data_IF_661229858136
#
_entry.id   IF_661229858136
#
_cell.length_a   1.000
_cell.length_b   1.000
_cell.length_c   1.000
_cell.angle_alpha   90.00
_cell.angle_beta   90.00
_cell.angle_gamma   90.00
#
_symmetry.space_group_name_H-M   'P 1'
#
loop_
_entity.id
_entity.type
_entity.pdbx_description
1 polymer ?
#
# COMPACT_ATOMS: atom_id res chain seq x y z
N UNK A 1 -13.19 16.54 -11.96
CA UNK A 1 -12.64 16.52 -10.71
C UNK A 1 -11.12 15.54 -10.81
N UNK A 2 -9.67 16.18 -9.94
CA UNK A 2 -8.89 15.00 -10.55
C UNK A 2 -8.61 14.08 -9.18
N UNK A 3 -8.55 13.20 -9.30
CA UNK A 3 -8.35 11.93 -8.56
C UNK A 3 -6.23 11.56 -8.52
N UNK A 4 -6.14 11.42 -7.22
CA UNK A 4 -5.00 11.72 -6.87
C UNK A 4 -4.29 10.25 -5.89
N UNK A 5 -5.41 10.06 -5.52
CA UNK A 5 -5.52 8.38 -4.58
C UNK A 5 -6.84 7.80 -4.85
N UNK A 6 -6.09 6.32 -4.60
CA UNK A 6 -7.67 5.74 -4.51
C UNK A 6 -7.55 4.26 -3.30
N UNK A 7 -8.52 4.24 -2.76
CA UNK A 7 -8.59 3.38 -1.71
C UNK A 7 -8.03 1.73 -2.30
N UNK A 8 -7.03 1.62 -1.83
CA UNK A 8 -6.43 -0.12 -2.09
C UNK A 8 -7.02 -1.12 -1.34
N UNK A 9 -7.25 -0.70 0.24
CA UNK A 9 -7.78 -1.80 0.80
C UNK A 9 -8.94 -0.80 1.87
N UNK A 10 -10.18 -1.77 1.77
CA UNK A 10 -11.27 -1.46 2.57
C UNK A 10 -10.65 -1.14 4.95
N UNK A 11 -11.34 -0.55 5.21
CA UNK A 11 -11.52 -0.50 6.79
C UNK A 11 -11.77 -1.55 7.00
N UNK A 12 -11.37 -1.91 8.36
CA UNK A 12 -11.81 -3.21 9.48
C UNK A 12 -12.53 -2.74 10.52
N UNK A 13 -13.83 -3.05 11.06
CA UNK A 13 -13.97 -2.68 12.44
C UNK A 13 -13.46 -3.11 12.87
N UNK A 14 -13.15 -2.70 14.28
CA UNK A 14 -12.26 -3.27 15.43
C UNK A 14 -13.50 -4.82 16.07
N UNK A 15 -12.52 -5.63 16.77
CA UNK A 15 -13.46 -6.70 17.00
C UNK A 15 -12.28 -7.20 18.19
N UNK A 16 -13.55 -7.95 18.83
CA UNK A 16 -12.12 -8.63 20.54
C UNK A 16 -11.89 -7.56 21.19
N UNK A 17 -12.18 -6.39 21.09
CA UNK A 17 -10.96 -5.34 21.97
C UNK A 17 -10.30 -4.96 20.93
N UNK A 18 -9.74 -5.31 19.84
CA UNK A 18 -9.03 -4.13 18.82
C UNK A 18 -9.66 -2.73 18.24
N UNK A 19 -8.81 -2.33 18.06
CA UNK A 19 -9.37 -0.87 17.11
C UNK A 19 -9.72 -1.14 15.96
N UNK A 20 -10.66 0.10 15.27
CA UNK A 20 -11.16 0.10 14.08
C UNK A 20 -10.15 0.49 13.47
N UNK A 21 -9.98 -0.28 11.84
CA UNK A 21 -8.58 0.27 11.09
C UNK A 21 -9.19 0.83 10.25
N UNK A 22 -8.81 1.81 10.02
CA UNK A 22 -9.38 2.72 8.68
C UNK A 22 -8.68 2.41 7.13
N UNK A 23 -9.10 2.80 5.96
CA UNK A 23 -9.20 2.40 4.63
C UNK A 23 -7.46 2.76 4.21
N UNK A 24 -6.99 1.83 3.21
CA UNK A 24 -5.83 1.88 2.71
C UNK A 24 -6.04 3.09 1.26
N UNK A 25 -5.33 3.97 1.58
CA UNK A 25 -4.98 4.63 -0.01
C UNK A 25 -3.58 4.45 -0.66
N UNK A 26 -3.58 4.86 -1.55
CA UNK A 26 -2.56 5.03 -2.17
C UNK A 26 -2.33 5.56 -3.93
N UNK A 27 -1.54 6.25 -4.05
CA UNK A 27 -1.45 7.08 -5.36
C UNK A 27 -1.92 6.42 -6.37
N UNK A 28 -2.84 6.92 -7.40
CA UNK A 28 -2.75 6.53 -8.76
C UNK A 28 -2.04 5.50 -9.61
N UNK A 29 -0.67 6.05 -9.55
CA UNK A 29 0.36 5.87 -10.13
C UNK A 29 0.75 4.52 -9.32
N UNK A 30 0.30 3.73 -8.31
CA UNK A 30 0.67 2.74 -7.30
C UNK A 30 -0.30 1.82 -6.73
N UNK A 31 -1.19 1.95 -7.42
CA UNK A 31 -2.75 1.12 -7.00
C UNK A 31 -2.79 -0.05 -7.14
N UNK A 32 -1.88 -0.68 -7.79
CA UNK A 32 -1.30 -1.98 -7.87
C UNK A 32 -0.11 -2.73 -7.45
N UNK A 33 0.43 -1.56 -7.09
CA UNK A 33 1.74 -2.27 -5.73
C UNK A 33 3.10 -1.70 -6.52
N UNK A 34 3.97 -2.00 -6.28
CA UNK A 34 5.40 -1.86 -6.99
C UNK A 34 5.69 -3.32 -7.65
N UNK A 35 6.83 -3.09 -8.26
CA UNK A 35 7.21 -4.48 -8.71
C UNK A 35 7.56 -5.52 -7.72
N UNK A 36 7.70 -6.52 -7.44
CA UNK A 36 8.30 -7.22 -6.60
C UNK A 36 9.72 -7.24 -6.65
N UNK A 37 10.28 -6.52 -5.55
CA UNK A 37 12.01 -6.60 -5.77
C UNK A 37 12.95 -8.13 -6.27
N UNK A 38 13.52 -8.10 -7.00
CA UNK A 38 14.67 -9.07 -7.30
C UNK A 38 14.79 -9.67 -6.35
N UNK A 39 15.21 -10.96 -6.31
CA UNK A 39 15.54 -12.07 -5.32
C UNK A 39 17.50 -11.67 -4.84
N UNK A 40 17.84 -10.93 -5.69
CA UNK A 40 18.94 -10.85 -6.13
C UNK A 40 19.48 -9.04 -5.00
N UNK A 41 18.18 -7.87 -5.14
CA UNK A 41 18.33 -6.78 -4.93
C UNK A 41 18.59 -7.04 -3.17
N UNK A 42 19.83 -7.08 -2.76
CA UNK A 42 20.32 -7.57 -0.81
C UNK A 42 20.59 -6.11 -0.22
N UNK A 43 20.56 -4.90 -1.15
CA UNK A 43 20.75 -3.64 -0.96
C UNK A 43 20.21 -2.79 -1.40
N UNK A 44 19.63 -1.48 -0.68
CA UNK A 44 19.12 -0.23 -1.76
C UNK A 44 20.21 0.03 -3.01
N UNK A 45 21.47 -0.12 -2.74
CA UNK A 45 22.26 0.60 -3.72
C UNK A 45 22.41 -0.27 -5.39
N UNK A 46 21.38 -1.50 -4.89
CA UNK A 46 21.39 -2.13 -5.87
C UNK A 46 20.54 -1.94 -7.09
N UNK A 47 19.39 -0.63 -6.39
CA UNK A 47 18.45 -0.13 -7.17
C UNK A 47 18.91 1.51 -7.86
N UNK A 48 19.60 1.76 -6.94
CA UNK A 48 20.20 3.41 -7.48
C UNK A 48 22.00 3.25 -8.81
#
# INVERSE_FOLDING_TARGET
MRVYAVEVESGKEGKDGSPSVGPVYRSVLSKDGFPLVENDVNTSWHLF
#
